data_IF_668874809685
#
_entry.id   IF_668874809685
#
_cell.length_a   1.000
_cell.length_b   1.000
_cell.length_c   1.000
_cell.angle_alpha   90.00
_cell.angle_beta   90.00
_cell.angle_gamma   90.00
#
_symmetry.space_group_name_H-M   'P 1'
#
loop_
_entity.id
_entity.type
_entity.pdbx_description
1 polymer ?
#
# COMPACT_ATOMS: atom_id res chain seq x y z
N UNK A 1 47.67 -12.59 62.36
CA UNK A 1 47.10 -14.43 61.55
C UNK A 1 45.62 -14.33 61.84
N UNK A 2 44.99 -13.88 61.14
CA UNK A 2 44.21 -14.32 59.59
C UNK A 2 43.86 -15.35 59.62
N UNK A 3 42.56 -16.23 58.93
CA UNK A 3 41.82 -15.69 58.10
C UNK A 3 40.18 -16.16 58.43
N UNK A 4 39.25 -15.15 58.29
CA UNK A 4 38.67 -14.71 57.33
C UNK A 4 36.93 -16.00 57.53
N UNK A 5 35.89 -16.04 57.91
CA UNK A 5 35.00 -16.18 57.12
C UNK A 5 34.69 -16.53 55.94
N UNK A 6 34.04 -17.33 55.39
CA UNK A 6 32.62 -17.10 54.54
C UNK A 6 31.85 -18.89 53.99
N UNK A 7 31.21 -18.93 54.87
CA UNK A 7 30.02 -19.85 53.97
C UNK A 7 30.20 -20.52 52.55
N UNK A 8 29.79 -21.81 52.74
CA UNK A 8 30.06 -22.85 51.92
C UNK A 8 28.87 -22.83 51.05
N UNK A 9 28.96 -23.02 49.53
CA UNK A 9 27.97 -23.26 48.98
C UNK A 9 27.61 -24.48 48.80
N UNK A 10 25.77 -24.25 48.33
CA UNK A 10 25.01 -25.82 47.89
C UNK A 10 25.93 -26.36 46.27
N UNK A 11 25.85 -27.65 46.54
CA UNK A 11 25.93 -28.50 45.30
C UNK A 11 25.25 -27.85 44.41
N UNK A 12 25.70 -28.26 43.05
CA UNK A 12 24.97 -28.19 41.89
C UNK A 12 24.29 -29.50 41.54
N UNK A 13 22.96 -30.13 41.96
CA UNK A 13 22.21 -30.97 41.42
C UNK A 13 21.65 -30.43 40.09
N UNK A 14 21.76 -31.46 39.23
CA UNK A 14 21.16 -31.42 37.87
C UNK A 14 19.66 -31.53 37.29
N UNK A 15 19.26 -30.44 37.45
CA UNK A 15 17.65 -30.01 37.18
C UNK A 15 18.62 -30.15 35.33
N UNK A 16 17.92 -31.16 34.60
CA UNK A 16 17.82 -31.48 33.23
C UNK A 16 16.40 -30.80 33.01
N UNK A 17 16.32 -29.57 32.37
CA UNK A 17 15.27 -28.70 31.83
C UNK A 17 14.83 -30.16 30.44
N UNK A 18 13.78 -30.25 30.75
CA UNK A 18 13.08 -31.28 29.54
C UNK A 18 12.76 -30.09 28.56
N UNK A 19 13.51 -30.01 27.90
CA UNK A 19 12.78 -29.02 26.58
C UNK A 19 12.13 -30.19 25.98
N UNK A 20 10.78 -30.30 26.12
CA UNK A 20 10.06 -30.46 25.68
C UNK A 20 10.43 -30.13 23.70
N UNK A 21 11.24 -31.02 23.00
CA UNK A 21 10.51 -31.11 21.59
C UNK A 21 9.71 -30.80 21.33
N UNK A 22 8.85 -30.02 21.05
CA UNK A 22 7.37 -29.26 20.62
C UNK A 22 7.72 -30.27 19.40
N UNK A 23 6.71 -31.49 18.94
CA UNK A 23 6.30 -32.23 18.14
C UNK A 23 5.47 -31.64 17.42
N UNK A 24 6.38 -30.43 16.17
CA UNK A 24 5.72 -29.56 15.34
C UNK A 24 4.95 -30.67 13.90
N UNK A 25 3.52 -30.89 14.82
CA UNK A 25 2.60 -31.70 14.36
C UNK A 25 2.84 -31.89 12.92
N UNK A 26 2.91 -33.50 12.07
CA UNK A 26 3.15 -33.74 11.15
C UNK A 26 2.24 -32.93 10.19
N UNK A 27 0.73 -32.78 10.56
CA UNK A 27 -0.73 -32.18 10.18
C UNK A 27 0.12 -30.81 9.53
N UNK A 28 1.03 -29.89 10.08
CA UNK A 28 0.93 -28.68 10.03
C UNK A 28 2.28 -28.80 8.55
N UNK A 29 3.07 -29.61 8.32
CA UNK A 29 4.42 -29.81 7.21
C UNK A 29 3.48 -30.09 6.08
N UNK A 30 2.17 -31.13 6.43
CA UNK A 30 1.49 -31.63 5.45
C UNK A 30 0.36 -30.61 4.98
N UNK A 31 0.35 -29.77 5.62
CA UNK A 31 -1.06 -28.91 5.34
C UNK A 31 -0.03 -27.65 4.12
N UNK A 32 1.56 -27.48 4.93
CA UNK A 32 2.04 -26.65 3.69
C UNK A 32 2.69 -27.57 2.58
N UNK A 33 3.12 -28.21 2.76
CA UNK A 33 3.66 -29.57 1.37
C UNK A 33 1.92 -29.25 0.69
N UNK A 34 0.69 -29.23 1.08
CA UNK A 34 -0.29 -28.97 0.39
C UNK A 34 -0.51 -28.10 -0.08
N UNK A 35 -0.82 -26.43 0.47
CA UNK A 35 -0.63 -25.68 -0.18
C UNK A 35 -0.09 -24.77 -0.98
N UNK A 36 1.66 -25.20 -0.97
CA UNK A 36 2.72 -25.44 -2.10
C UNK A 36 2.25 -26.09 -3.08
N UNK A 37 1.38 -27.31 -3.30
CA UNK A 37 1.26 -28.42 -4.27
C UNK A 37 0.29 -27.34 -4.94
N UNK A 38 -0.68 -27.08 -4.20
CA UNK A 38 -2.23 -26.57 -4.63
C UNK A 38 -1.39 -25.04 -5.87
N UNK A 39 -0.86 -23.98 -4.93
CA UNK A 39 -0.35 -23.14 -5.74
C UNK A 39 0.58 -23.48 -6.95
N UNK A 40 1.09 -24.99 -6.82
CA UNK A 40 2.03 -25.07 -8.35
C UNK A 40 0.89 -25.71 -9.51
N UNK A 41 -0.50 -25.86 -9.15
CA UNK A 41 -1.41 -26.01 -10.18
C UNK A 41 -2.09 -24.85 -10.76
N UNK A 42 -1.90 -24.33 -11.94
CA UNK A 42 -2.71 -23.26 -12.71
C UNK A 42 -4.09 -23.51 -12.44
N UNK A 43 -4.90 -24.62 -12.54
CA UNK A 43 -6.00 -24.20 -12.51
C UNK A 43 -6.53 -23.82 -11.18
N UNK A 44 -5.89 -24.09 -10.05
CA UNK A 44 -6.45 -23.50 -8.95
C UNK A 44 -5.75 -22.02 -8.57
N UNK A 45 -4.53 -21.79 -9.33
CA UNK A 45 -4.16 -20.24 -9.33
C UNK A 45 -5.23 -19.74 -10.22
N UNK A 46 -6.20 -20.23 -11.44
CA UNK A 46 -6.93 -19.50 -12.04
C UNK A 46 -8.20 -19.38 -11.58
N UNK A 47 -8.83 -20.30 -10.51
CA UNK A 47 -10.09 -20.24 -10.03
C UNK A 47 -9.70 -19.42 -8.65
N UNK A 48 -8.55 -19.25 -8.05
CA UNK A 48 -8.24 -17.71 -6.83
C UNK A 48 -8.41 -16.73 -7.66
N UNK A 49 -7.73 -16.65 -9.00
CA UNK A 49 -7.95 -15.21 -9.63
C UNK A 49 -8.99 -14.73 -9.80
N UNK A 50 -10.13 -16.07 -11.05
CA UNK A 50 -11.31 -15.30 -10.66
C UNK A 50 -12.23 -14.75 -9.70
N UNK A 51 -12.22 -15.86 -8.40
CA UNK A 51 -12.58 -15.05 -7.29
C UNK A 51 -12.41 -14.04 -6.69
N UNK A 52 -10.88 -13.59 -7.33
CA UNK A 52 -10.35 -11.95 -6.78
C UNK A 52 -11.06 -10.99 -7.71
N UNK A 53 -10.82 -11.40 -9.17
CA UNK A 53 -11.01 -10.12 -9.95
C UNK A 53 -12.32 -10.19 -9.47
N UNK A 54 -13.49 -10.96 -9.40
CA UNK A 54 -14.92 -10.15 -8.79
C UNK A 54 -15.21 -9.81 -7.56
N UNK A 55 -13.74 -8.87 -6.78
CA UNK A 55 -14.03 -8.72 -5.84
C UNK A 55 -13.22 -6.82 -5.91
N UNK A 56 -12.93 -6.77 -7.34
CA UNK A 56 -11.42 -5.10 -7.12
C UNK A 56 -12.23 -4.72 -8.53
N UNK A 57 -13.04 -4.70 -8.98
CA UNK A 57 -14.24 -3.65 -10.24
C UNK A 57 -14.62 -2.81 -9.86
N UNK A 58 -13.57 -1.64 -8.72
CA UNK A 58 -13.76 -0.58 -8.96
C UNK A 58 -12.81 0.25 -8.91
N UNK A 59 -11.91 0.99 -9.86
CA UNK A 59 -10.81 1.59 -10.04
C UNK A 59 -10.74 2.54 -8.65
N UNK A 60 -9.74 2.99 -8.25
CA UNK A 60 -9.14 2.84 -7.00
C UNK A 60 -9.64 4.68 -6.60
N UNK A 61 -10.64 4.91 -6.16
CA UNK A 61 -11.21 6.00 -5.80
C UNK A 61 -10.24 7.55 -5.74
N UNK A 62 -9.13 6.78 -4.57
CA UNK A 62 -8.00 7.51 -4.44
C UNK A 62 -7.47 8.16 -5.63
N UNK A 63 -6.99 7.04 -6.53
CA UNK A 63 -6.37 7.09 -8.04
C UNK A 63 -6.93 8.66 -8.79
N UNK A 64 -8.18 8.94 -8.93
CA UNK A 64 -9.25 9.38 -9.16
C UNK A 64 -9.27 10.57 -8.76
N UNK A 65 -9.19 10.92 -7.39
CA UNK A 65 -9.00 11.98 -6.44
C UNK A 65 -7.76 13.09 -7.01
N UNK A 66 -6.71 12.45 -7.16
CA UNK A 66 -5.34 12.77 -7.40
C UNK A 66 -5.49 14.18 -8.50
N UNK A 67 -5.14 15.17 -7.42
CA UNK A 67 -5.39 16.53 -8.98
C UNK A 67 -3.75 16.36 -10.52
N UNK A 68 -5.02 15.93 -11.08
CA UNK A 68 -4.34 15.31 -12.51
C UNK A 68 -3.14 16.84 -12.54
N UNK A 69 -3.25 18.19 -12.96
CA UNK A 69 -2.93 18.96 -13.55
C UNK A 69 -1.86 19.57 -13.25
N UNK A 70 -1.18 19.16 -11.89
CA UNK A 70 0.40 19.32 -11.03
C UNK A 70 1.36 18.02 -11.49
N UNK A 71 0.57 16.75 -11.59
CA UNK A 71 1.49 15.67 -11.65
C UNK A 71 1.79 14.92 -12.65
N UNK A 72 0.62 15.60 -14.08
CA UNK A 72 0.95 14.97 -15.17
C UNK A 72 1.83 15.69 -15.97
N UNK A 73 2.97 16.91 -15.58
CA UNK A 73 3.91 17.08 -16.18
C UNK A 73 5.25 16.72 -15.98
N UNK A 74 5.06 15.52 -14.44
CA UNK A 74 6.17 15.06 -13.48
C UNK A 74 5.83 13.55 -14.37
N UNK A 75 4.93 12.97 -14.47
CA UNK A 75 4.11 11.68 -15.05
C UNK A 75 4.40 11.59 -16.61
N UNK A 76 4.57 12.88 -17.41
CA UNK A 76 5.14 12.39 -18.64
C UNK A 76 6.09 11.80 -19.13
N UNK A 77 7.39 11.99 -18.42
CA UNK A 77 8.01 11.42 -18.78
C UNK A 77 8.50 9.87 -17.99
N UNK A 78 7.63 9.38 -17.47
CA UNK A 78 7.33 7.64 -17.10
C UNK A 78 7.29 7.18 -18.50
N UNK A 79 8.23 5.83 -18.42
CA UNK A 79 8.49 5.47 -19.90
C UNK A 79 7.38 3.92 -19.09
N UNK A 80 7.79 3.44 -18.30
CA UNK A 80 7.44 1.78 -17.74
C UNK A 80 6.86 1.87 -16.46
N UNK A 81 6.48 1.06 -16.15
CA UNK A 81 6.06 0.46 -14.71
C UNK A 81 6.24 -1.00 -14.54
N UNK A 82 7.07 -1.14 -13.89
CA UNK A 82 7.86 -2.58 -13.78
C UNK A 82 7.01 -3.39 -12.50
N UNK A 83 6.74 -4.95 -12.30
CA UNK A 83 6.67 -5.58 -11.11
C UNK A 83 7.96 -6.34 -10.57
N UNK A 84 8.44 -6.45 -9.81
CA UNK A 84 9.84 -7.25 -9.71
C UNK A 84 9.18 -8.02 -8.19
N UNK A 85 8.80 -9.25 -8.10
CA UNK A 85 8.56 -10.74 -7.07
C UNK A 85 9.78 -10.96 -6.61
N UNK A 86 10.25 -11.25 -5.27
CA UNK A 86 10.85 -11.87 -4.19
C UNK A 86 11.64 -13.13 -5.16
N UNK A 87 12.75 -13.27 -5.05
CA UNK A 87 12.71 -14.40 -5.78
C UNK A 87 12.81 -15.89 -3.99
N UNK A 88 12.69 -17.06 -4.59
CA UNK A 88 12.29 -18.20 -3.73
C UNK A 88 13.46 -18.17 -2.39
N UNK A 89 13.26 -18.28 -1.03
CA UNK A 89 13.58 -18.20 -0.34
C UNK A 89 14.32 -16.59 0.41
N UNK A 90 13.29 -15.96 0.19
CA UNK A 90 13.27 -14.56 0.52
C UNK A 90 11.82 -14.07 1.12
N UNK A 91 12.12 -13.32 2.06
CA UNK A 91 10.43 -12.89 2.49
C UNK A 91 9.80 -12.42 1.49
N UNK A 92 8.80 -12.75 1.26
CA UNK A 92 8.01 -12.36 0.08
C UNK A 92 7.54 -11.20 -0.05
N UNK A 93 7.59 -10.77 -0.87
CA UNK A 93 7.17 -9.14 -1.19
C UNK A 93 7.53 -9.02 -3.24
N UNK A 94 7.15 -7.71 -3.55
CA UNK A 94 7.49 -6.78 -4.60
C UNK A 94 7.43 -5.36 -4.41
N UNK A 95 8.17 -5.32 -5.47
CA UNK A 95 8.73 -4.07 -5.83
C UNK A 95 7.63 -3.61 -7.09
N UNK A 96 7.63 -2.70 -7.01
CA UNK A 96 7.16 -1.40 -8.24
C UNK A 96 7.96 -0.65 -8.51
N UNK A 97 8.40 -0.47 -9.74
CA UNK A 97 9.53 0.09 -10.55
C UNK A 97 9.12 1.20 -11.38
N UNK A 98 9.19 2.77 -11.08
CA UNK A 98 8.51 3.49 -12.06
C UNK A 98 10.09 4.12 -13.09
N UNK A 99 10.09 3.79 -14.09
CA UNK A 99 10.95 4.20 -14.71
C UNK A 99 10.99 5.25 -15.59
N UNK A 100 11.92 6.60 -15.36
CA UNK A 100 11.59 7.56 -15.74
C UNK A 100 13.18 7.65 -16.64
N UNK A 101 12.39 8.76 -18.02
CA UNK A 101 13.71 9.78 -18.49
C UNK A 101 14.01 10.35 -17.90
N UNK A 102 15.52 10.95 -18.17
CA UNK A 102 16.02 12.88 -17.23
C UNK A 102 15.00 13.59 -17.70
N UNK A 103 14.37 13.99 -16.47
CA UNK A 103 13.19 14.63 -16.15
C UNK A 103 14.13 16.58 -15.76
N UNK A 104 13.06 17.68 -15.61
CA UNK A 104 13.18 18.50 -15.00
C UNK A 104 13.14 18.62 -13.60
N UNK A 105 12.61 17.50 -12.95
CA UNK A 105 12.05 17.28 -11.60
C UNK A 105 12.71 16.99 -10.47
N UNK A 106 13.44 15.55 -10.66
CA UNK A 106 14.09 15.12 -9.91
C UNK A 106 15.28 14.69 -10.52
N UNK A 107 16.71 14.14 -9.73
CA UNK A 107 17.55 13.34 -10.71
C UNK A 107 17.24 11.77 -10.95
N UNK A 108 16.50 10.80 -9.78
CA UNK A 108 16.03 9.50 -9.80
C UNK A 108 15.94 9.43 -11.23
N UNK A 109 16.21 8.04 -11.82
CA UNK A 109 15.75 7.24 -12.82
C UNK A 109 14.85 6.37 -12.80
N UNK A 110 14.64 5.74 -11.40
CA UNK A 110 13.80 4.76 -11.13
C UNK A 110 13.26 5.54 -9.45
N UNK A 111 12.09 5.50 -9.63
CA UNK A 111 11.21 5.57 -8.41
C UNK A 111 10.74 3.77 -8.01
N UNK A 112 10.94 3.87 -6.50
CA UNK A 112 10.78 2.60 -6.46
C UNK A 112 9.56 2.60 -5.48
N UNK A 113 8.65 1.58 -4.88
CA UNK A 113 7.80 1.09 -3.80
C UNK A 113 7.74 -0.71 -3.87
N UNK A 114 7.79 -1.25 -2.33
CA UNK A 114 8.31 -1.91 -2.04
C UNK A 114 7.34 -2.21 -0.99
N UNK A 115 6.60 -3.72 -1.28
CA UNK A 115 5.42 -4.36 -0.51
C UNK A 115 5.83 -5.60 0.03
N UNK A 116 5.66 -5.92 1.49
CA UNK A 116 6.08 -6.60 1.85
C UNK A 116 4.83 -8.02 2.10
N UNK A 117 4.72 -8.96 1.71
CA UNK A 117 3.55 -9.59 2.31
C UNK A 117 4.25 -10.98 3.03
N UNK A 118 3.06 -11.41 3.74
CA UNK A 118 2.61 -13.20 3.98
C UNK A 118 1.58 -13.51 3.63
N UNK A 119 2.10 -14.74 2.97
CA UNK A 119 1.36 -15.97 2.32
C UNK A 119 1.37 -17.69 3.41
N UNK A 120 1.77 -17.35 4.55
CA UNK A 120 1.63 -18.36 5.30
C UNK A 120 0.55 -18.17 6.66
N UNK A 121 0.25 -18.75 7.11
CA UNK A 121 -0.86 -18.08 8.23
C UNK A 121 -0.15 -18.18 9.60
N UNK A 122 -0.79 -17.43 10.42
CA UNK A 122 0.17 -17.14 11.76
C UNK A 122 -0.09 -18.58 12.69
N UNK A 123 0.96 -18.58 13.28
CA UNK A 123 1.10 -20.09 13.88
C UNK A 123 -0.19 -20.17 14.99
N UNK A 124 -0.50 -18.65 15.98
CA UNK A 124 -0.93 -18.32 16.99
C UNK A 124 -2.66 -18.28 16.67
N UNK A 125 -3.12 -18.25 15.37
CA UNK A 125 -4.30 -17.80 14.54
C UNK A 125 -4.46 -19.12 13.19
N UNK A 126 -4.01 -19.83 13.17
CA UNK A 126 -4.01 -20.32 11.82
C UNK A 126 -5.36 -20.03 10.60
N UNK A 127 -6.38 -19.90 11.35
CA UNK A 127 -7.39 -20.00 10.88
C UNK A 127 -8.12 -18.32 10.45
N UNK A 128 -7.11 -17.70 11.11
CA UNK A 128 -7.27 -16.21 10.11
C UNK A 128 -6.99 -16.31 8.62
N UNK A 129 -5.90 -17.12 8.41
CA UNK A 129 -5.77 -16.88 7.17
C UNK A 129 -6.57 -16.97 5.68
N UNK A 130 -6.38 -15.87 5.16
CA UNK A 130 -7.50 -15.43 4.12
C UNK A 130 -7.02 -15.25 2.68
N UNK A 131 -5.63 -15.36 2.57
CA UNK A 131 -4.64 -15.72 1.69
C UNK A 131 -3.42 -14.67 1.55
N UNK A 132 -2.86 -14.61 0.49
CA UNK A 132 -1.59 -13.46 0.91
C UNK A 132 -2.43 -11.79 0.65
N UNK A 133 -1.27 -11.68 2.24
CA UNK A 133 -1.75 -10.19 2.55
C UNK A 133 -0.58 -9.25 2.43
N UNK A 134 -0.92 -8.09 1.87
CA UNK A 134 0.35 -6.77 2.63
C UNK A 134 0.30 -6.18 3.59
N UNK A 135 1.63 -6.92 4.29
CA UNK A 135 2.07 -6.00 5.68
C UNK A 135 2.86 -5.14 6.02
N UNK A 136 3.21 -4.69 5.04
CA UNK A 136 3.73 -2.99 5.20
C UNK A 136 4.45 -2.64 3.51
N UNK A 137 4.79 -1.52 4.00
CA UNK A 137 5.08 -0.56 2.56
C UNK A 137 6.45 0.09 2.57
N UNK A 138 7.01 -0.02 1.82
CA UNK A 138 8.36 1.15 1.64
C UNK A 138 8.40 1.67 0.51
N UNK A 139 8.98 2.99 0.56
CA UNK A 139 9.22 3.64 -0.94
C UNK A 139 10.70 4.31 -0.70
N UNK A 140 10.87 4.87 -1.91
CA UNK A 140 12.33 5.27 -2.07
C UNK A 140 11.99 6.84 -1.57
N UNK A 141 13.54 7.86 -1.39
CA UNK A 141 13.33 8.75 -1.31
C UNK A 141 13.84 9.82 -2.78
N UNK A 142 12.79 10.39 -2.82
CA UNK A 142 12.66 11.47 -4.28
C UNK A 142 13.95 12.45 -3.97
N UNK A 143 14.75 12.24 -4.92
CA UNK A 143 15.71 13.33 -4.74
C UNK A 143 15.51 14.71 -6.30
N UNK A 144 14.25 15.49 -5.11
CA UNK A 144 14.04 16.59 -6.26
C UNK A 144 15.07 17.95 -6.48
N UNK A 145 14.62 18.60 -7.77
CA UNK A 145 15.97 19.46 -8.34
C UNK A 145 15.59 20.58 -7.49
N UNK A 146 16.35 21.52 -7.33
CA UNK A 146 15.93 22.81 -6.76
C UNK A 146 14.95 23.59 -7.29
N UNK A 147 13.74 23.71 -6.45
CA UNK A 147 12.55 24.13 -5.99
C UNK A 147 11.49 23.61 -7.09
N UNK A 148 11.56 22.18 -7.44
CA UNK A 148 10.84 21.25 -8.45
C UNK A 148 9.92 20.39 -7.17
N UNK A 149 10.12 20.32 -6.16
CA UNK A 149 9.77 18.91 -4.61
C UNK A 149 8.13 19.57 -5.06
N UNK A 150 7.34 19.20 -5.75
CA UNK A 150 5.67 19.21 -5.14
C UNK A 150 5.28 18.63 -4.36
N UNK A 151 5.90 17.81 -3.72
CA UNK A 151 4.96 17.10 -2.11
C UNK A 151 5.21 18.39 -0.91
N UNK A 152 5.84 19.44 -1.31
CA UNK A 152 6.06 20.36 -0.11
C UNK A 152 5.72 21.72 -0.81
N UNK A 153 4.74 22.43 -0.27
CA UNK A 153 3.98 24.15 -0.33
C UNK A 153 4.61 24.71 0.74
N UNK A 154 5.35 25.69 0.01
CA UNK A 154 6.40 27.10 0.81
C UNK A 154 5.33 27.99 0.73
N UNK A 155 4.59 28.55 2.16
CA UNK A 155 4.23 29.02 2.44
C UNK A 155 5.12 30.41 2.73
N UNK A 156 5.00 31.95 2.20
CA UNK A 156 5.75 32.60 3.07
C UNK A 156 5.33 33.18 3.54
N UNK A 157 5.14 33.60 5.20
CA UNK A 157 4.35 34.49 6.29
C UNK A 157 5.53 35.40 6.21
N UNK A 158 5.11 36.79 6.34
CA UNK A 158 5.26 37.94 6.28
C UNK A 158 5.48 38.00 7.71
N UNK A 159 6.47 38.35 8.80
CA UNK A 159 6.55 38.16 10.13
C UNK A 159 6.89 39.88 10.18
N UNK A 160 6.12 40.95 11.18
CA UNK A 160 6.69 42.08 11.59
C UNK A 160 6.97 42.78 12.54
N UNK A 161 8.57 42.55 13.17
CA UNK A 161 9.19 42.07 13.67
C UNK A 161 8.77 43.70 14.50
N UNK A 162 7.72 43.64 15.99
CA UNK A 162 7.08 44.79 16.38
C UNK A 162 8.23 46.21 17.35
N UNK A 163 9.30 45.43 17.71
CA UNK A 163 10.07 46.92 18.04
C UNK A 163 11.26 47.53 16.98
N UNK A 164 11.61 46.65 15.69
CA UNK A 164 11.94 47.37 14.74
C UNK A 164 11.69 47.86 13.66
N UNK A 165 10.58 47.23 13.02
CA UNK A 165 10.03 47.31 11.79
C UNK A 165 10.13 46.73 10.84
N UNK A 166 11.58 45.73 10.58
CA UNK A 166 11.70 44.85 9.84
C UNK A 166 10.94 43.75 9.39
N UNK A 167 10.57 43.57 8.37
CA UNK A 167 9.42 42.81 7.37
C UNK A 167 10.89 41.77 7.45
N UNK A 168 11.09 40.37 8.70
CA UNK A 168 11.05 39.13 7.71
C UNK A 168 9.97 37.92 7.42
N UNK A 169 10.33 37.30 6.40
CA UNK A 169 9.78 36.53 5.92
C UNK A 169 10.07 34.99 6.18
N UNK A 170 9.23 34.68 7.17
CA UNK A 170 9.38 33.17 7.29
C UNK A 170 8.80 32.21 6.91
N UNK A 171 9.77 31.10 5.92
CA UNK A 171 9.23 30.34 4.87
C UNK A 171 8.55 29.04 5.80
N UNK A 172 7.33 29.04 5.64
CA UNK A 172 6.69 27.35 6.52
C UNK A 172 6.50 26.58 5.32
N UNK A 173 6.91 25.47 5.24
CA UNK A 173 6.39 24.46 4.56
C UNK A 173 5.36 23.64 4.50
N UNK A 174 4.71 23.04 3.75
CA UNK A 174 3.34 22.05 4.36
C UNK A 174 3.13 21.43 3.34
N UNK A 175 3.06 19.91 3.72
CA UNK A 175 2.82 18.62 3.10
C UNK A 175 1.53 19.14 1.91
N UNK A 176 1.72 18.89 1.12
CA UNK A 176 0.41 18.30 -0.51
C UNK A 176 0.20 17.54 -0.68
N UNK A 177 -1.12 16.72 -1.05
CA UNK A 177 -1.83 15.93 -1.29
C UNK A 177 -1.33 15.80 -2.70
N UNK A 178 -0.37 14.90 -3.27
CA UNK A 178 0.04 14.23 -4.55
C UNK A 178 0.26 13.07 -4.80
N UNK A 179 0.33 12.56 -5.90
CA UNK A 179 0.83 10.57 -6.31
C UNK A 179 2.36 10.97 -5.67
N UNK A 180 3.13 11.76 -5.85
CA UNK A 180 4.35 11.69 -5.24
C UNK A 180 4.76 11.07 -3.66
N UNK A 181 3.56 11.18 -2.34
CA UNK A 181 3.50 10.98 -1.08
C UNK A 181 3.09 9.82 -1.69
N UNK A 182 2.80 8.98 -2.48
CA UNK A 182 3.14 7.63 -2.37
C UNK A 182 4.54 6.86 -2.10
N UNK A 183 5.36 7.50 -2.84
CA UNK A 183 6.90 7.14 -2.38
C UNK A 183 7.64 7.30 -0.65
N UNK A 184 6.95 8.36 -0.31
CA UNK A 184 6.79 8.29 1.38
C UNK A 184 6.00 7.55 2.40
N UNK A 185 5.82 5.96 2.48
CA UNK A 185 4.64 6.11 3.23
C UNK A 185 4.84 6.70 4.08
N UNK A 186 3.67 6.45 5.51
CA UNK A 186 3.66 6.89 6.56
C UNK A 186 4.52 5.95 7.63
N UNK A 187 5.47 6.60 8.44
CA UNK A 187 5.93 5.75 9.00
C UNK A 187 5.10 5.09 10.09
N UNK A 188 5.66 3.23 10.58
CA UNK A 188 4.63 2.67 10.95
C UNK A 188 5.76 2.66 12.68
N UNK A 189 4.67 2.92 13.76
CA UNK A 189 5.47 2.23 14.94
C UNK A 189 6.14 0.75 14.99
N UNK A 190 6.82 0.79 16.34
CA UNK A 190 6.78 -1.03 16.37
C UNK A 190 5.78 -1.56 17.26
N UNK A 191 5.01 -0.36 17.76
CA UNK A 191 4.15 -0.87 18.59
C UNK A 191 2.79 -1.29 17.70
N UNK A 192 2.85 -1.02 15.83
CA UNK A 192 1.68 -0.90 15.37
C UNK A 192 0.27 -0.17 15.87
N UNK A 193 0.54 0.85 16.74
CA UNK A 193 -0.62 1.57 17.24
C UNK A 193 -0.06 2.68 16.02
N UNK A 194 -1.30 2.63 14.42
CA UNK A 194 -1.61 4.07 14.11
C UNK A 194 -2.55 4.76 14.57
N UNK A 195 -2.76 5.86 14.27
CA UNK A 195 -3.84 6.98 14.34
C UNK A 195 -4.78 6.63 13.27
N UNK A 196 -6.23 6.84 13.26
CA UNK A 196 -7.25 6.35 12.17
C UNK A 196 -6.78 6.49 10.88
N UNK A 197 -6.03 8.04 10.64
CA UNK A 197 -5.74 8.94 9.56
C UNK A 197 -4.29 8.01 8.51
N UNK A 198 -3.38 7.95 10.02
CA UNK A 198 -2.87 7.11 8.93
C UNK A 198 -2.93 5.67 8.74
N UNK A 199 -4.04 4.85 9.56
CA UNK A 199 -4.40 3.85 8.97
C UNK A 199 -4.79 3.48 7.32
N UNK A 200 -5.81 4.77 7.48
CA UNK A 200 -6.74 5.15 6.38
C UNK A 200 -5.69 5.18 5.08
N UNK A 201 -4.54 5.57 5.40
CA UNK A 201 -3.81 6.44 4.06
C UNK A 201 -3.12 4.97 3.40
N UNK A 202 -2.57 4.07 4.07
CA UNK A 202 -1.77 2.66 4.49
C UNK A 202 -3.10 1.99 3.64
N UNK A 203 -3.84 1.64 3.72
CA UNK A 203 -5.04 1.19 3.40
C UNK A 203 -5.21 1.36 1.92
N UNK A 204 -5.35 2.55 1.39
CA UNK A 204 -5.39 3.45 0.41
C UNK A 204 -3.80 2.69 -0.03
N UNK A 205 -2.93 2.91 0.07
CA UNK A 205 -1.81 2.99 -0.46
C UNK A 205 -1.28 1.75 -0.92
N UNK A 206 -1.93 0.25 0.03
CA UNK A 206 -2.37 -0.85 0.00
C UNK A 206 -3.06 -1.31 -1.35
N UNK A 207 -4.28 -0.76 -1.75
CA UNK A 207 -5.05 -0.83 -2.93
C UNK A 207 -4.31 -0.35 -4.02
N UNK A 208 -3.61 0.62 -3.73
CA UNK A 208 -3.13 1.06 -5.19
C UNK A 208 -2.02 0.29 -5.99
N UNK A 209 -0.97 -0.22 -4.43
CA UNK A 209 -0.06 -1.20 -4.56
C UNK A 209 -0.68 -2.66 -5.52
N UNK A 210 -1.49 -2.97 -4.81
CA UNK A 210 -2.75 -4.34 -5.52
C UNK A 210 -2.68 -4.22 -6.96
N UNK A 211 -3.58 -2.84 -7.02
CA UNK A 211 -4.34 -2.75 -8.33
C UNK A 211 -3.33 -2.40 -9.39
N UNK A 212 -1.85 -1.84 -9.01
CA UNK A 212 -1.16 -1.22 -9.99
C UNK A 212 -0.43 -2.90 -10.54
N UNK A 213 -0.29 -3.61 -9.40
CA UNK A 213 0.28 -4.71 -9.48
C UNK A 213 -0.55 -6.03 -10.19
N UNK A 214 -1.88 -6.46 -9.98
CA UNK A 214 -2.66 -7.10 -10.43
C UNK A 214 -3.21 -6.71 -11.77
N UNK A 215 -3.66 -5.43 -12.00
CA UNK A 215 -4.44 -5.04 -13.10
C UNK A 215 -3.47 -4.09 -13.85
N UNK A 216 -3.17 -3.00 -14.02
CA UNK A 216 -2.70 -2.17 -14.39
C UNK A 216 -1.40 -2.64 -15.17
N UNK A 217 -0.27 -3.26 -14.50
CA UNK A 217 0.33 -3.70 -15.27
C UNK A 217 1.08 -4.61 -15.93
N UNK A 218 -0.39 -5.57 -16.20
CA UNK A 218 -0.41 -7.05 -16.88
C UNK A 218 -1.20 -6.77 -18.20
N UNK A 219 -2.15 -5.73 -17.70
CA UNK A 219 -3.65 -5.08 -18.99
C UNK A 219 -3.35 -3.96 -19.43
N UNK A 220 -2.02 -3.32 -18.93
CA UNK A 220 -1.39 -1.76 -19.60
C UNK A 220 -2.19 -1.59 -20.62
N UNK A 221 -2.26 -2.29 -21.49
CA UNK A 221 -2.46 -2.03 -23.16
C UNK A 221 -4.16 -1.52 -22.81
N UNK A 222 -4.85 -2.31 -22.68
CA UNK A 222 -6.22 -2.29 -22.05
C UNK A 222 -6.66 -0.80 -21.67
N UNK A 223 -6.12 -0.37 -20.61
CA UNK A 223 -6.01 0.40 -19.56
C UNK A 223 -5.36 2.35 -20.38
N UNK A 224 -4.76 1.54 -21.60
CA UNK A 224 -4.05 2.48 -22.70
C UNK A 224 -4.92 2.83 -23.34
N UNK A 225 -5.24 2.20 -24.04
CA UNK A 225 -6.50 2.19 -24.94
C UNK A 225 -8.14 2.64 -24.35
N UNK A 226 -8.23 2.45 -22.90
CA UNK A 226 -9.47 2.29 -22.57
C UNK A 226 -10.43 1.38 -22.08
N UNK A 227 -10.16 0.34 -23.14
CA UNK A 227 -11.11 -1.01 -22.97
C UNK A 227 -11.19 -1.46 -21.85
N UNK A 228 -10.74 -0.90 -20.76
CA UNK A 228 -10.59 -2.18 -19.60
C UNK A 228 -11.96 -1.01 -18.54
N UNK A 229 -11.60 -0.11 -18.95
CA UNK A 229 -12.82 0.80 -18.32
C UNK A 229 -14.23 0.92 -19.22
N UNK A 230 -14.36 0.64 -19.91
CA UNK A 230 -15.60 0.97 -20.72
C UNK A 230 -16.34 -0.07 -20.37
N UNK A 231 -16.25 -1.28 -19.61
CA UNK A 231 -17.13 -2.50 -19.24
C UNK A 231 -17.90 -1.97 -18.05
N UNK A 232 -17.55 -1.01 -17.08
CA UNK A 232 -18.34 -0.95 -16.17
C UNK A 232 -19.63 0.14 -16.22
N UNK A 233 -19.67 0.89 -17.23
CA UNK A 233 -20.83 1.63 -17.77
C UNK A 233 -22.13 1.56 -18.00
N UNK A 234 -22.22 0.20 -18.52
CA UNK A 234 -23.08 -0.68 -18.96
C UNK A 234 -24.63 -1.05 -18.79
N UNK A 235 -24.76 -0.75 -17.23
CA UNK A 235 -25.64 -1.45 -16.06
C UNK A 235 -26.32 -0.11 -15.27
N UNK A 236 -26.58 1.31 -15.89
CA UNK A 236 -27.34 1.70 -15.71
C UNK A 236 -28.47 2.08 -17.00
N UNK A 237 -29.36 0.87 -16.36
CA UNK A 237 -30.57 0.82 -16.93
C UNK A 237 -31.76 1.92 -17.34
N UNK A 238 -31.76 1.90 -18.27
CA UNK A 238 -32.79 3.02 -19.38
C UNK A 238 -34.12 2.27 -18.90
N UNK A 239 -34.70 2.51 -17.61
CA UNK A 239 -36.36 2.29 -17.24
C UNK A 239 -36.44 3.71 -16.37
N UNK A 240 -37.72 3.87 -16.88
CA UNK A 240 -38.30 4.66 -17.96
C UNK A 240 -39.16 5.70 -17.68
N UNK A 241 -38.90 6.78 -18.82
CA UNK A 241 -40.41 7.37 -19.16
C UNK A 241 -41.21 7.34 -19.21
N UNK A 242 -42.15 7.10 -18.36
CA UNK A 242 -44.10 7.15 -18.46
C UNK A 242 -44.12 8.11 -18.35
N UNK A 243 -44.32 8.77 -19.18
CA UNK A 243 -45.59 10.12 -19.47
C UNK A 243 -46.41 9.65 -19.46
N UNK A 244 -47.35 10.16 -18.05
CA UNK A 244 -48.84 10.25 -18.36
C UNK A 244 -49.37 11.75 -18.14
N UNK A 245 -50.00 12.28 -18.89
CA UNK A 245 -50.47 13.06 -19.42
C UNK A 245 -51.96 13.43 -18.86
N UNK A 246 -52.43 14.22 -18.62
CA UNK A 246 -53.71 14.99 -17.90
C UNK A 246 -54.86 14.56 -17.52
N UNK A 247 -55.58 15.07 -16.52
CA UNK A 247 -56.75 14.96 -15.62
C UNK A 247 -56.95 16.22 -15.24
N UNK A 248 -57.64 17.40 -16.18
CA UNK A 248 -58.34 18.32 -15.33
C UNK A 248 -59.50 17.90 -14.66
N UNK A 249 -60.25 18.40 -14.07
CA UNK A 249 -60.80 20.17 -13.64
C UNK A 249 -61.20 19.80 -12.23
N UNK A 250 -61.24 21.25 -11.70
CA UNK A 250 -63.21 21.56 -11.16
C UNK A 250 -63.38 21.38 -9.91
N UNK A 251 -63.06 22.18 -9.06
CA UNK A 251 -64.16 22.63 -8.22
C UNK A 251 -65.04 21.80 -7.10
N UNK A 252 -64.87 22.52 -5.74
CA UNK A 252 -66.14 22.80 -4.83
C UNK A 252 -65.94 22.72 -3.44
N UNK A 253 -66.22 23.93 -2.88
CA UNK A 253 -66.58 24.79 -1.40
C UNK A 253 -65.34 24.57 -0.83
#
# INVERSE_FOLDING_TARGET
MADIDNKEQPELDQDLDDVEEVEVEETQIKAYKFTVQMMQNPQILAALQERLDGLVDTPTRYIESLPRERDEPILKPLKDIKVKFSDAGQPMSFILEFHFEPNEYFTNEVLTKTYRMRSEPDDSDPFSFDGPEIMGCTGCQIDWKKGKNVTLKTIKKKQKHKRCGTVCTVAKTISNDYFFNFFPPPEVPESGDLDDNAEAILAADFEIGHFLCEHVIPRSVLYFTGEAIEDDDDDYDKEGEEADEEGEEEDEE
#
